data_IF_915078578715
#
_entry.id   IF_915078578715
#
_cell.length_a   1.000
_cell.length_b   1.000
_cell.length_c   1.000
_cell.angle_alpha   90.00
_cell.angle_beta   90.00
_cell.angle_gamma   90.00
#
_symmetry.space_group_name_H-M   'P 1'
#
loop_
_entity.id
_entity.type
_entity.pdbx_description
1 polymer ?
#
# COMPACT_ATOMS: atom_id res chain seq x y z
N UNK A 1 -14.31 15.39 -3.42
CA UNK A 1 -14.78 14.81 -2.22
C UNK A 1 -15.90 13.62 -2.53
N UNK A 2 -16.48 13.30 -2.90
CA UNK A 2 -17.91 12.89 -3.16
C UNK A 2 -17.82 10.82 -3.34
N UNK A 3 -16.70 10.64 -3.93
CA UNK A 3 -16.41 9.42 -3.97
C UNK A 3 -14.77 8.56 -3.23
N UNK A 4 -14.87 9.48 -1.94
CA UNK A 4 -13.16 9.10 -1.44
C UNK A 4 -13.52 8.18 0.00
N UNK A 5 -14.93 7.98 0.16
CA UNK A 5 -15.64 7.18 1.19
C UNK A 5 -15.45 6.01 0.55
N UNK A 6 -16.68 6.04 -0.22
CA UNK A 6 -16.25 4.63 -1.00
C UNK A 6 -14.86 4.23 -1.39
N UNK A 7 -13.61 4.58 -1.84
CA UNK A 7 -12.36 4.16 -2.05
C UNK A 7 -11.32 3.61 -1.12
N UNK A 8 -11.83 4.57 0.67
CA UNK A 8 -11.69 4.08 1.14
C UNK A 8 -12.21 3.03 2.23
N UNK A 9 -13.76 2.57 1.62
CA UNK A 9 -14.66 1.48 2.21
C UNK A 9 -14.27 0.28 1.36
N UNK A 10 -13.56 0.38 0.07
CA UNK A 10 -13.38 -0.84 -1.02
C UNK A 10 -12.03 -1.17 -0.48
N UNK A 11 -10.91 -0.01 -0.14
CA UNK A 11 -9.52 -0.26 0.69
C UNK A 11 -9.91 -1.45 1.48
N UNK A 12 -10.63 -0.90 2.69
CA UNK A 12 -10.64 -1.69 4.01
C UNK A 12 -11.57 -2.89 4.23
N UNK A 13 -12.44 -2.84 2.97
CA UNK A 13 -13.55 -4.42 2.76
C UNK A 13 -12.09 -5.45 2.52
N UNK A 14 -11.46 -5.21 1.05
CA UNK A 14 -10.48 -5.49 0.98
C UNK A 14 -9.46 -6.37 1.51
N UNK A 15 -8.81 -5.32 2.47
CA UNK A 15 -7.95 -5.59 3.61
C UNK A 15 -8.95 -6.51 4.43
N UNK A 16 -10.08 -6.76 5.06
CA UNK A 16 -10.75 -7.67 5.72
C UNK A 16 -10.87 -8.71 5.31
N UNK A 17 -11.13 -8.65 3.53
CA UNK A 17 -11.27 -10.31 3.10
C UNK A 17 -9.70 -10.68 3.01
N UNK A 18 -8.35 -10.22 2.21
CA UNK A 18 -7.95 -10.80 2.73
C UNK A 18 -6.96 -11.61 4.15
N UNK A 19 -7.42 -10.42 5.31
CA UNK A 19 -7.34 -10.75 6.51
C UNK A 19 -8.11 -12.07 7.43
N UNK A 20 -9.41 -12.45 6.42
CA UNK A 20 -9.88 -13.42 7.05
C UNK A 20 -8.85 -14.68 7.01
N UNK A 21 -9.78 -15.90 7.78
CA UNK A 21 -9.29 -16.87 7.70
C UNK A 21 -8.82 -18.29 6.05
N UNK A 22 -7.92 -19.05 5.99
CA UNK A 22 -7.52 -19.48 4.71
C UNK A 22 -8.85 -20.27 4.62
N UNK A 23 -9.30 -20.27 3.12
CA UNK A 23 -10.16 -21.65 2.95
C UNK A 23 -9.07 -23.00 2.60
N UNK A 24 -8.05 -22.95 2.65
CA UNK A 24 -7.10 -23.77 1.95
C UNK A 24 -7.26 -24.54 0.14
N UNK A 25 -8.23 -24.12 -0.08
CA UNK A 25 -8.45 -23.71 -1.45
C UNK A 25 -7.71 -23.09 -2.31
N UNK A 26 -6.66 -23.01 -3.23
CA UNK A 26 -5.55 -22.55 -3.83
C UNK A 26 -6.14 -21.88 -5.23
N UNK A 27 -5.95 -20.96 -5.64
CA UNK A 27 -5.98 -20.45 -7.00
C UNK A 27 -4.78 -21.53 -8.17
N UNK A 28 -3.29 -21.37 -7.45
CA UNK A 28 -1.87 -21.80 -7.76
C UNK A 28 -1.27 -21.75 -6.71
N UNK A 29 -0.22 -22.61 -6.98
CA UNK A 29 0.95 -22.76 -5.54
C UNK A 29 2.13 -21.78 -5.49
N UNK A 30 2.48 -21.33 -4.58
CA UNK A 30 3.40 -20.32 -4.92
C UNK A 30 5.01 -20.98 -4.03
N UNK A 31 4.33 -22.03 -3.47
CA UNK A 31 5.55 -22.56 -2.37
C UNK A 31 4.71 -24.11 -2.01
N UNK A 32 5.30 -24.99 -1.64
CA UNK A 32 4.79 -26.53 -0.73
C UNK A 32 3.71 -25.62 -0.28
N UNK A 33 3.58 -24.85 1.13
CA UNK A 33 2.77 -24.47 1.77
C UNK A 33 1.84 -23.21 1.46
N UNK A 34 2.05 -22.57 0.53
CA UNK A 34 1.07 -21.50 0.33
C UNK A 34 1.02 -21.22 -1.34
N UNK A 35 -0.14 -20.62 -1.59
CA UNK A 35 -0.15 -19.89 -2.79
C UNK A 35 -2.05 -19.46 -2.63
N UNK A 36 -2.09 -18.16 -3.00
CA UNK A 36 -3.52 -17.71 -2.65
C UNK A 36 -4.81 -18.11 -3.33
N UNK A 37 -5.75 -17.50 -2.47
CA UNK A 37 -7.27 -18.51 -2.47
C UNK A 37 -7.78 -17.44 -3.62
N UNK A 38 -8.95 -17.77 -3.95
CA UNK A 38 -9.65 -17.12 -4.93
C UNK A 38 -10.22 -15.58 -3.99
N UNK A 39 -10.45 -16.22 -2.65
CA UNK A 39 -10.84 -15.00 -1.28
C UNK A 39 -9.58 -14.13 -1.66
N UNK A 40 -8.57 -14.17 -1.39
CA UNK A 40 -7.11 -13.57 -1.22
C UNK A 40 -7.10 -12.45 -2.97
N UNK A 41 -7.53 -13.27 -4.16
CA UNK A 41 -7.85 -12.88 -5.46
C UNK A 41 -8.87 -11.72 -5.44
N UNK A 42 -9.82 -11.67 -5.02
CA UNK A 42 -11.13 -10.78 -4.74
C UNK A 42 -10.57 -9.53 -3.15
N UNK A 43 -10.04 -9.87 -2.65
CA UNK A 43 -9.55 -9.00 -1.56
C UNK A 43 -8.55 -7.97 -2.19
N UNK A 44 -7.39 -8.77 -3.05
CA UNK A 44 -6.64 -7.83 -3.89
C UNK A 44 -6.92 -7.17 -4.68
N UNK A 45 -7.89 -7.52 -5.63
CA UNK A 45 -8.19 -6.94 -6.29
C UNK A 45 -8.86 -5.56 -5.66
N UNK A 46 -10.12 -5.83 -5.15
CA UNK A 46 -10.38 -4.56 -4.46
C UNK A 46 -9.31 -3.95 -3.53
N UNK A 47 -8.41 -4.03 -2.96
CA UNK A 47 -7.59 -3.14 -2.64
C UNK A 47 -6.86 -2.17 -3.89
N UNK A 48 -6.48 -2.92 -4.80
CA UNK A 48 -5.37 -2.83 -6.23
C UNK A 48 -6.55 -1.18 -6.48
N UNK A 49 -7.67 -1.75 -7.23
CA UNK A 49 -9.05 -1.03 -7.58
C UNK A 49 -8.99 0.63 -6.79
N UNK A 50 -9.13 0.25 -5.61
CA UNK A 50 -9.33 1.78 -4.54
C UNK A 50 -8.05 2.70 -4.54
N UNK A 51 -6.78 1.95 -4.64
CA UNK A 51 -5.72 2.41 -4.65
C UNK A 51 -4.89 3.23 -5.49
N UNK A 52 -5.14 2.45 -6.73
CA UNK A 52 -5.39 3.15 -8.40
C UNK A 52 -6.00 4.46 -8.00
N UNK A 53 -7.48 3.96 -7.69
CA UNK A 53 -8.42 5.00 -7.76
C UNK A 53 -7.70 6.72 -6.54
N UNK A 54 -7.33 5.91 -5.53
CA UNK A 54 -6.94 7.00 -4.44
C UNK A 54 -5.56 7.39 -5.36
N UNK A 55 -4.72 7.02 -6.17
CA UNK A 55 -3.51 7.73 -6.82
C UNK A 55 -3.76 8.38 -7.33
N UNK A 56 -4.58 8.42 -8.64
CA UNK A 56 -5.21 9.02 -10.01
C UNK A 56 -5.88 10.48 -9.23
N UNK A 57 -6.09 10.29 -8.33
CA UNK A 57 -6.69 11.49 -7.23
C UNK A 57 -5.64 12.39 -7.06
N UNK A 58 -4.60 11.54 -6.76
CA UNK A 58 -3.34 12.53 -6.10
C UNK A 58 -2.78 12.81 -6.90
N UNK A 59 -2.56 12.08 -8.40
CA UNK A 59 -1.66 12.50 -9.46
C UNK A 59 -2.34 13.90 -10.03
N UNK A 60 -3.66 14.05 -9.75
CA UNK A 60 -4.65 15.49 -10.41
C UNK A 60 -4.32 16.26 -9.97
N UNK A 61 -4.07 16.08 -8.49
CA UNK A 61 -3.57 17.33 -7.10
C UNK A 61 -2.15 17.73 -6.89
N UNK A 62 -1.43 16.84 -7.81
CA UNK A 62 -0.17 17.06 -7.59
C UNK A 62 1.17 17.86 -7.39
N UNK A 63 -0.02 19.25 -7.96
CA UNK A 63 0.61 20.91 -8.25
C UNK A 63 0.83 20.77 -6.41
N UNK A 64 0.35 20.60 -5.50
CA UNK A 64 0.27 20.87 -4.38
C UNK A 64 1.28 19.93 -3.37
N UNK A 65 1.79 18.38 -3.90
CA UNK A 65 2.95 17.93 -3.47
C UNK A 65 4.23 18.61 -4.38
N UNK A 66 4.26 19.35 -5.34
CA UNK A 66 5.31 19.48 -6.08
C UNK A 66 5.65 20.99 -5.47
N UNK A 67 4.96 21.53 -4.99
CA UNK A 67 5.44 22.76 -4.01
C UNK A 67 6.30 22.47 -2.87
N UNK A 68 6.19 21.47 -2.70
CA UNK A 68 7.19 20.83 -1.45
C UNK A 68 8.38 20.61 -1.86
N UNK A 69 8.47 20.30 -3.07
CA UNK A 69 9.89 19.55 -4.22
C UNK A 69 11.16 19.92 -3.68
N UNK A 70 11.36 21.37 -3.15
CA UNK A 70 12.60 21.74 -2.98
C UNK A 70 13.04 21.57 -1.41
N UNK A 71 12.08 21.35 -0.72
CA UNK A 71 12.13 21.46 0.58
C UNK A 71 13.06 20.12 1.59
N UNK A 72 13.33 20.77 2.58
CA UNK A 72 14.64 19.56 3.28
C UNK A 72 13.55 18.49 3.34
N UNK A 73 12.23 18.09 3.70
CA UNK A 73 11.24 17.97 3.94
C UNK A 73 11.03 16.78 2.59
N UNK A 74 10.46 17.30 2.00
CA UNK A 74 10.25 16.15 0.68
C UNK A 74 11.70 15.05 0.43
N UNK A 75 12.73 16.33 0.25
CA UNK A 75 14.12 14.78 0.00
C UNK A 75 14.20 14.33 1.55
N UNK A 76 13.61 13.81 2.42
CA UNK A 76 13.77 13.34 3.82
C UNK A 76 12.84 12.53 3.65
N UNK A 77 11.51 12.29 2.96
CA UNK A 77 10.31 11.57 2.76
C UNK A 77 10.87 10.79 1.58
N UNK A 78 11.51 11.29 0.67
CA UNK A 78 12.18 10.08 -0.53
C UNK A 78 13.01 9.00 -0.24
N UNK A 79 14.10 9.44 1.13
CA UNK A 79 15.02 9.12 1.52
C UNK A 79 14.06 7.83 2.40
N UNK A 80 13.27 8.23 3.05
CA UNK A 80 12.27 7.89 3.97
C UNK A 80 11.79 6.31 3.13
N UNK A 81 10.94 7.07 2.02
CA UNK A 81 10.53 5.65 0.70
C UNK A 81 11.53 4.75 0.54
N UNK A 82 13.08 5.14 -0.46
CA UNK A 82 13.83 4.33 -0.15
C UNK A 82 14.42 3.21 0.81
N UNK A 83 14.70 3.82 2.07
CA UNK A 83 14.96 2.92 3.17
C UNK A 83 13.65 1.96 3.19
N UNK A 84 12.29 2.07 3.47
CA UNK A 84 11.18 1.81 3.60
C UNK A 84 11.13 0.37 2.37
N UNK A 85 11.24 0.69 1.07
CA UNK A 85 11.40 -0.19 -0.06
C UNK A 85 12.64 -1.15 0.35
N UNK A 86 13.91 -0.36 0.71
CA UNK A 86 15.04 -1.54 0.71
C UNK A 86 14.48 -2.48 1.84
N UNK A 87 13.99 -2.09 3.24
CA UNK A 87 13.68 -3.23 4.00
C UNK A 87 12.64 -4.03 3.52
N UNK A 88 12.07 -3.46 2.88
CA UNK A 88 10.46 -4.73 2.39
C UNK A 88 11.56 -5.93 1.46
N UNK A 89 12.20 -5.65 0.49
CA UNK A 89 12.95 -6.33 -0.29
C UNK A 89 14.29 -6.74 0.13
N UNK A 90 14.89 -6.59 0.78
CA UNK A 90 15.87 -6.91 2.04
C UNK A 90 15.29 -8.27 2.76
N UNK A 91 14.24 -7.83 3.49
CA UNK A 91 13.50 -8.58 4.17
C UNK A 91 12.82 -9.58 3.46
N UNK A 92 12.34 -9.72 1.99
CA UNK A 92 11.71 -10.97 1.68
C UNK A 92 13.39 -11.70 1.06
N UNK A 93 13.64 -10.91 0.56
CA UNK A 93 14.99 -12.03 -0.59
C UNK A 93 16.10 -12.47 0.68
N UNK A 94 16.23 -12.19 1.81
CA UNK A 94 16.73 -12.30 2.68
C UNK A 94 16.27 -13.09 4.39
N UNK A 95 14.99 -13.04 3.77
CA UNK A 95 14.06 -13.95 5.05
C UNK A 95 14.15 -13.61 6.10
N UNK A 96 14.39 -12.02 6.27
CA UNK A 96 14.70 -11.19 7.65
C UNK A 96 12.96 -10.95 8.03
N UNK A 97 12.99 -11.90 8.73
CA UNK A 97 11.50 -11.69 9.78
C UNK A 97 10.62 -11.18 9.66
N UNK A 98 10.67 -10.17 10.76
CA UNK A 98 9.34 -9.04 11.13
C UNK A 98 10.01 -7.92 10.44
N UNK A 99 11.34 -7.74 10.22
CA UNK A 99 11.72 -6.44 9.39
C UNK A 99 10.64 -6.08 8.22
N UNK A 100 10.14 -6.15 7.12
CA UNK A 100 9.21 -6.08 6.57
C UNK A 100 7.65 -5.18 7.10
N UNK A 101 7.58 -5.36 8.37
CA UNK A 101 7.01 -4.63 9.03
C UNK A 101 6.99 -3.28 9.43
N UNK A 102 8.20 -2.73 9.84
CA UNK A 102 8.88 -1.42 9.76
C UNK A 102 9.22 -1.03 8.36
N UNK A 103 9.21 -1.69 7.35
CA UNK A 103 9.22 -0.92 5.79
C UNK A 103 7.71 -0.18 5.87
N UNK A 104 6.93 -2.00 6.03
CA UNK A 104 5.27 -1.14 5.46
C UNK A 104 4.96 -0.08 6.58
N UNK A 105 5.15 0.20 7.64
CA UNK A 105 4.80 1.13 8.50
C UNK A 105 5.53 2.60 8.03
N UNK A 106 6.21 2.66 7.77
CA UNK A 106 7.06 4.16 6.91
C UNK A 106 6.52 4.52 5.60
N UNK A 107 5.99 3.33 4.68
CA UNK A 107 5.15 3.69 3.69
C UNK A 107 3.75 4.12 3.60
N UNK A 108 3.52 3.11 4.55
CA UNK A 108 1.94 4.01 4.74
C UNK A 108 1.61 4.60 5.72
N UNK A 109 2.99 5.21 6.36
CA UNK A 109 2.64 6.44 7.01
C UNK A 109 3.00 7.96 5.87
N UNK A 110 4.03 7.34 5.12
CA UNK A 110 4.37 8.33 3.85
C UNK A 110 3.03 8.52 2.61
N UNK A 111 2.16 7.40 2.69
CA UNK A 111 0.77 7.51 1.91
C UNK A 111 -0.33 8.24 2.30
N UNK A 112 0.17 8.30 3.80
CA UNK A 112 -1.12 9.16 4.66
C UNK A 112 -0.73 10.73 4.90
N UNK A 113 0.49 10.88 4.63
CA UNK A 113 0.85 12.17 4.66
C UNK A 113 0.73 13.13 2.80
N UNK A 114 1.00 11.92 1.86
CA UNK A 114 0.94 12.60 0.62
C UNK A 114 -0.81 12.37 -0.02
N UNK A 115 -1.35 11.94 0.79
CA UNK A 115 -3.58 11.68 0.64
C UNK A 115 -3.12 13.15 1.46
N UNK A 116 -2.74 12.98 2.95
CA UNK A 116 -3.21 14.66 3.58
C UNK A 116 -3.42 15.66 2.74
N UNK A 117 -1.59 15.38 2.33
CA UNK A 117 -1.61 17.24 1.27
C UNK A 117 -2.07 17.35 0.00
N UNK A 118 -2.45 16.31 -0.52
CA UNK A 118 -3.19 16.08 -1.76
C UNK A 118 -4.47 16.94 -1.57
N UNK A 119 -5.20 16.27 -0.33
CA UNK A 119 -7.02 16.31 -0.19
C UNK A 119 -7.08 17.07 1.02
N UNK A 120 -6.15 18.21 1.37
CA UNK A 120 -6.28 19.68 2.00
C UNK A 120 -6.59 20.56 1.12
#
# INVERSE_FOLDING_TARGET
>A
MKNTWLKLILLIVGCIIVALPDSNERLFSMSEDHGPSLQDAVGVVLILVAYVWLMVDVWIRREKLLSYSNSRIFKAGLFVVGLAYGLIIASVMNDYKSWWIAGIAFITLIHGLIFYIAFK
#
